data_IF_830011203441
#
_entry.id   IF_830011203441
#
_cell.length_a   1.000
_cell.length_b   1.000
_cell.length_c   1.000
_cell.angle_alpha   90.00
_cell.angle_beta   90.00
_cell.angle_gamma   90.00
#
_symmetry.space_group_name_H-M   'P 1'
#
loop_
_entity.id
_entity.type
_entity.pdbx_description
1 polymer ?
#
# COMPACT_ATOMS: atom_id res chain seq x y z
N UNK A 1 1.33 -10.92 4.17
CA UNK A 1 1.42 -11.63 3.11
C UNK A 1 2.38 -11.20 1.50
N UNK A 2 2.89 -10.68 1.50
CA UNK A 2 3.68 -10.20 0.33
C UNK A 2 5.03 -10.37 0.04
N UNK A 3 5.25 -11.95 -0.29
CA UNK A 3 6.26 -12.60 -0.37
C UNK A 3 6.87 -12.38 -2.13
N UNK A 4 5.72 -12.39 -3.02
CA UNK A 4 6.27 -11.85 -3.69
C UNK A 4 6.85 -10.88 -5.05
N UNK A 5 6.93 -9.70 -4.47
CA UNK A 5 7.77 -9.06 -4.91
C UNK A 5 9.23 -9.08 -5.00
N UNK A 6 9.55 -10.03 -4.03
CA UNK A 6 10.78 -10.21 -4.02
C UNK A 6 11.04 -11.76 -4.98
N UNK A 7 10.71 -11.98 -5.53
CA UNK A 7 10.68 -13.11 -6.45
C UNK A 7 11.65 -12.69 -7.80
N UNK A 8 11.01 -11.01 -8.52
CA UNK A 8 11.58 -10.82 -9.18
C UNK A 8 13.17 -10.07 -9.00
N UNK A 9 13.47 -10.33 -7.87
CA UNK A 9 14.71 -10.01 -7.54
C UNK A 9 16.00 -11.57 -7.86
N UNK A 10 16.32 -11.94 -9.12
CA UNK A 10 16.79 -13.63 -9.11
C UNK A 10 18.32 -13.46 -8.89
N UNK A 11 18.84 -12.48 -9.05
CA UNK A 11 20.32 -11.99 -9.17
C UNK A 11 21.05 -11.17 -8.06
N UNK A 12 19.73 -10.91 -7.28
CA UNK A 12 20.25 -10.34 -5.87
C UNK A 12 20.40 -11.51 -4.43
N UNK A 13 21.53 -11.44 -3.48
CA UNK A 13 21.67 -12.19 -2.63
C UNK A 13 20.15 -11.45 -1.16
N UNK A 14 19.25 -12.23 -1.79
CA UNK A 14 18.21 -11.95 -0.48
C UNK A 14 18.06 -12.16 0.97
N UNK A 15 18.17 -11.36 2.02
CA UNK A 15 18.28 -11.32 3.61
C UNK A 15 16.66 -11.30 4.10
N UNK A 16 16.47 -12.10 4.58
CA UNK A 16 14.61 -11.77 5.19
C UNK A 16 15.03 -11.99 6.52
N UNK A 17 13.73 -11.06 7.30
CA UNK A 17 13.04 -11.45 8.81
C UNK A 17 11.82 -11.10 8.47
N UNK A 18 10.90 -11.94 8.81
CA UNK A 18 9.09 -11.93 9.29
C UNK A 18 8.97 -12.58 10.42
N UNK A 19 7.64 -12.05 10.92
CA UNK A 19 7.37 -12.82 12.36
C UNK A 19 6.60 -13.41 12.05
N UNK A 20 6.55 -14.02 10.95
CA UNK A 20 5.53 -15.69 10.40
C UNK A 20 6.60 -16.69 9.46
N UNK A 21 6.60 -17.65 10.76
CA UNK A 21 8.13 -18.80 9.96
C UNK A 21 7.51 -19.14 8.85
N UNK A 22 6.42 -19.38 8.59
CA UNK A 22 6.22 -20.13 7.02
C UNK A 22 6.24 -18.82 5.98
N UNK A 23 6.43 -17.86 5.91
CA UNK A 23 6.63 -16.87 4.57
C UNK A 23 8.15 -16.94 4.79
N UNK A 24 9.18 -17.05 6.08
CA UNK A 24 10.31 -17.35 5.69
C UNK A 24 10.45 -18.23 5.39
N UNK A 25 10.38 -19.76 5.46
CA UNK A 25 10.69 -21.10 4.49
C UNK A 25 10.31 -21.07 3.61
N UNK A 26 9.07 -20.16 2.96
CA UNK A 26 8.77 -19.82 1.94
C UNK A 26 9.82 -19.31 0.96
N UNK A 27 10.45 -18.39 1.58
CA UNK A 27 11.34 -17.35 0.87
C UNK A 27 12.73 -17.55 1.03
N UNK A 28 13.36 -19.10 1.84
CA UNK A 28 14.25 -20.23 1.68
C UNK A 28 14.38 -21.29 0.88
N UNK A 29 13.36 -21.65 0.60
CA UNK A 29 12.94 -22.26 -0.70
C UNK A 29 13.53 -21.70 -2.06
N UNK A 30 13.22 -20.18 -2.06
CA UNK A 30 13.23 -19.46 -3.29
C UNK A 30 15.23 -18.85 -3.18
N UNK A 31 16.36 -19.29 -2.23
CA UNK A 31 17.12 -18.87 -1.92
C UNK A 31 17.54 -17.58 -1.04
N UNK A 32 16.33 -17.50 -0.67
CA UNK A 32 16.51 -16.31 0.82
C UNK A 32 17.50 -16.85 1.87
N UNK A 33 18.08 -15.90 2.82
CA UNK A 33 18.82 -16.26 3.73
C UNK A 33 17.98 -15.31 5.08
N UNK A 34 17.28 -16.39 5.64
CA UNK A 34 16.21 -15.44 6.84
C UNK A 34 17.82 -15.11 8.08
N UNK A 35 17.54 -13.86 9.12
CA UNK A 35 18.30 -13.61 10.15
C UNK A 35 18.16 -12.31 10.22
N UNK A 36 18.16 -12.39 11.83
CA UNK A 36 17.89 -11.09 12.44
C UNK A 36 18.07 -9.92 11.81
N UNK A 37 17.39 -8.58 12.18
CA UNK A 37 17.75 -7.54 11.62
C UNK A 37 19.22 -6.63 11.79
N UNK A 38 19.95 -7.01 12.98
CA UNK A 38 21.09 -6.84 12.93
C UNK A 38 22.15 -7.53 11.81
N UNK A 39 21.91 -8.59 11.37
CA UNK A 39 22.36 -9.69 10.35
C UNK A 39 22.16 -9.40 9.15
N UNK A 40 20.88 -8.53 9.39
CA UNK A 40 20.27 -8.02 7.41
C UNK A 40 21.17 -6.70 7.80
N UNK A 41 20.90 -5.92 8.33
CA UNK A 41 21.13 -4.51 8.24
C UNK A 41 22.80 -4.83 8.02
N UNK A 42 23.78 -4.73 9.05
CA UNK A 42 25.39 -5.07 8.54
C UNK A 42 25.66 -6.07 6.90
N UNK A 43 24.71 -6.55 6.53
CA UNK A 43 25.12 -7.35 5.54
C UNK A 43 24.15 -7.21 3.95
N UNK A 44 23.46 -6.17 4.15
CA UNK A 44 22.86 -5.31 2.79
C UNK A 44 23.08 -4.39 2.39
N UNK A 45 23.65 -4.37 1.71
CA UNK A 45 23.46 -2.48 0.58
C UNK A 45 22.20 -1.65 0.97
N UNK A 46 21.27 -2.63 0.60
CA UNK A 46 19.86 -2.10 0.64
C UNK A 46 19.09 -3.09 1.89
N UNK A 47 18.16 -1.75 2.10
CA UNK A 47 17.19 -2.71 3.27
C UNK A 47 15.72 -2.31 2.94
N UNK A 48 14.86 -2.90 2.75
CA UNK A 48 13.16 -2.72 1.94
C UNK A 48 12.51 -3.12 3.08
N UNK A 49 11.40 -2.40 3.66
CA UNK A 49 10.21 -2.94 4.23
C UNK A 49 8.90 -2.83 3.31
N UNK A 50 8.28 -3.62 4.00
CA UNK A 50 7.06 -3.89 3.58
C UNK A 50 6.04 -3.95 4.84
N UNK A 51 5.42 -3.41 5.71
CA UNK A 51 4.70 -3.29 6.73
C UNK A 51 3.65 -2.49 6.99
N UNK A 52 2.55 -3.20 8.08
CA UNK A 52 1.36 -2.39 8.20
C UNK A 52 1.22 -1.35 8.17
N UNK A 53 2.04 -0.36 9.09
CA UNK A 53 1.78 0.93 9.31
C UNK A 53 3.12 1.51 9.76
N UNK A 54 2.92 2.81 10.07
CA UNK A 54 4.01 3.84 10.49
C UNK A 54 4.46 3.30 12.24
N UNK A 55 4.04 2.76 12.83
CA UNK A 55 3.99 2.73 14.00
C UNK A 55 5.60 0.71 13.66
N UNK A 56 4.84 0.14 13.04
CA UNK A 56 5.50 -0.91 12.52
C UNK A 56 6.97 -0.84 11.73
N UNK A 57 7.05 0.39 11.26
CA UNK A 57 8.45 0.83 10.29
C UNK A 57 8.67 1.42 11.40
N UNK A 58 8.68 2.19 11.82
CA UNK A 58 9.57 2.85 12.75
C UNK A 58 10.28 2.09 13.97
N UNK A 59 9.61 1.06 14.30
CA UNK A 59 10.29 0.00 15.35
C UNK A 59 11.42 -0.80 14.64
N UNK A 60 11.07 -1.47 13.43
CA UNK A 60 11.85 -2.55 12.49
C UNK A 60 13.01 -1.28 12.24
N UNK A 61 12.91 0.34 11.94
CA UNK A 61 14.21 0.66 11.10
C UNK A 61 14.32 1.60 12.57
N UNK A 62 13.95 2.21 13.61
CA UNK A 62 14.18 3.20 14.30
C UNK A 62 14.25 2.36 15.93
N UNK A 63 13.89 1.63 15.99
CA UNK A 63 13.24 0.39 17.76
C UNK A 63 14.92 0.40 18.18
N UNK A 64 15.09 -0.03 19.57
CA UNK A 64 15.87 -0.27 20.39
C UNK A 64 16.82 -0.99 19.20
N UNK A 65 16.45 -2.18 18.72
CA UNK A 65 17.37 -3.24 17.86
C UNK A 65 16.49 -2.71 16.51
N UNK A 66 16.38 -1.95 16.01
CA UNK A 66 16.69 -1.19 14.83
C UNK A 66 17.46 -1.53 13.69
N UNK A 67 17.10 -1.59 12.65
CA UNK A 67 17.92 -1.68 11.29
C UNK A 67 19.02 -0.67 11.15
N UNK A 68 18.81 0.74 11.43
CA UNK A 68 19.26 2.23 11.45
C UNK A 68 20.58 2.24 12.26
N UNK A 69 20.58 1.16 13.80
CA UNK A 69 21.91 0.98 14.30
C UNK A 69 22.64 0.15 13.76
N UNK A 70 22.57 -0.79 12.76
CA UNK A 70 23.24 -1.30 11.88
C UNK A 70 23.75 -1.33 10.74
N UNK A 71 23.10 -0.44 10.17
CA UNK A 71 23.18 -0.15 8.31
C UNK A 71 24.61 0.81 8.69
N UNK A 72 24.90 0.40 7.69
CA UNK A 72 26.21 1.27 7.18
C UNK A 72 26.31 2.27 6.21
N UNK A 73 27.23 3.40 6.60
CA UNK A 73 26.75 4.67 5.98
C UNK A 73 27.08 4.38 4.11
N UNK A 74 26.17 5.02 3.34
CA UNK A 74 25.94 4.89 1.93
C UNK A 74 25.27 3.80 1.36
N UNK A 75 24.57 2.96 2.53
CA UNK A 75 23.68 2.25 2.38
C UNK A 75 22.40 3.17 2.05
N UNK A 76 21.11 2.14 1.39
CA UNK A 76 19.91 3.09 1.04
C UNK A 76 18.51 1.87 2.15
N UNK A 77 17.98 2.55 2.36
CA UNK A 77 16.21 2.13 3.11
C UNK A 77 15.33 2.35 1.73
N UNK A 78 14.62 1.49 1.81
CA UNK A 78 13.57 1.68 0.64
C UNK A 78 11.90 1.20 1.51
N UNK A 79 11.43 2.12 1.79
CA UNK A 79 10.11 1.41 2.62
C UNK A 79 8.55 1.44 1.53
N UNK A 80 8.72 0.33 1.43
CA UNK A 80 7.54 -0.13 0.36
C UNK A 80 6.11 0.09 0.92
N UNK A 81 6.20 0.10 2.29
CA UNK A 81 4.51 0.32 3.22
C UNK A 81 4.17 1.26 3.11
N UNK A 82 2.66 1.37 3.10
CA UNK A 82 1.49 2.51 3.17
C UNK A 82 1.72 3.15 4.27
N UNK A 83 2.45 4.12 4.60
CA UNK A 83 2.24 4.93 6.12
C UNK A 83 2.07 6.37 5.77
N UNK A 84 2.18 6.98 6.98
CA UNK A 84 2.08 8.40 6.87
C UNK A 84 3.39 9.26 6.71
N UNK A 85 2.85 10.20 5.66
CA UNK A 85 4.26 10.73 5.03
C UNK A 85 4.64 11.63 5.57
N UNK A 86 4.51 12.15 6.83
CA UNK A 86 4.71 12.38 8.18
C UNK A 86 5.90 11.97 8.49
N UNK A 87 5.74 10.39 8.86
CA UNK A 87 6.57 9.45 9.33
C UNK A 87 7.44 9.21 8.56
N UNK A 88 7.38 9.03 7.13
CA UNK A 88 8.17 9.01 5.93
C UNK A 88 9.75 10.19 6.12
N UNK A 89 9.42 11.47 6.57
CA UNK A 89 10.06 12.24 6.21
C UNK A 89 11.09 12.25 7.46
N UNK A 90 10.21 12.23 8.51
CA UNK A 90 10.39 11.66 10.07
C UNK A 90 11.85 10.74 10.24
N UNK A 91 11.37 9.92 9.58
CA UNK A 91 12.53 8.52 9.36
C UNK A 91 14.06 9.34 8.14
N UNK A 92 13.08 9.36 7.42
CA UNK A 92 14.53 9.80 6.49
C UNK A 92 15.19 11.18 6.95
N UNK A 93 15.11 11.71 7.94
CA UNK A 93 15.74 13.60 8.57
C UNK A 93 16.82 12.20 9.46
N UNK A 94 16.20 11.42 10.33
CA UNK A 94 17.15 10.37 11.29
C UNK A 94 18.31 9.64 10.27
N UNK A 95 17.77 9.27 9.33
CA UNK A 95 18.63 7.76 8.69
C UNK A 95 19.63 8.77 7.67
N UNK A 96 19.54 10.27 7.40
CA UNK A 96 20.25 11.30 6.97
C UNK A 96 21.44 11.55 8.01
N UNK A 97 21.33 11.76 8.84
CA UNK A 97 22.07 11.85 10.21
C UNK A 97 23.51 10.78 9.99
N UNK A 98 22.69 9.68 9.81
CA UNK A 98 23.70 8.36 9.40
C UNK A 98 24.27 8.33 8.36
N UNK A 99 24.33 9.09 7.05
CA UNK A 99 24.49 8.86 5.96
C UNK A 99 23.89 7.42 5.30
N UNK A 100 22.64 7.17 5.37
CA UNK A 100 21.85 6.28 4.85
C UNK A 100 20.90 7.07 3.95
N UNK A 101 20.78 6.69 2.44
CA UNK A 101 19.75 7.24 1.87
C UNK A 101 18.19 6.48 2.18
N UNK A 102 17.82 7.77 1.38
CA UNK A 102 16.10 6.47 1.66
C UNK A 102 15.18 6.73 0.62
N UNK A 103 14.05 6.06 0.33
CA UNK A 103 13.01 6.08 -0.41
C UNK A 103 11.59 5.58 0.04
N UNK A 104 10.62 6.09 0.15
CA UNK A 104 9.47 5.93 0.17
C UNK A 104 8.48 5.25 -1.24
N UNK A 105 8.67 4.30 -1.42
CA UNK A 105 7.95 3.60 -2.46
C UNK A 105 6.80 2.66 -2.44
N UNK A 106 5.94 3.06 -2.33
CA UNK A 106 4.84 2.30 -1.62
C UNK A 106 4.03 1.96 -3.00
N UNK A 107 3.54 1.39 -2.96
CA UNK A 107 2.79 0.45 -4.32
C UNK A 107 0.91 0.10 -4.34
N UNK A 108 1.20 0.19 -5.78
CA UNK A 108 -0.39 -0.51 -6.02
C UNK A 108 -0.49 -1.44 -6.89
N UNK A 109 -1.81 -2.52 -7.16
CA UNK A 109 -2.02 -3.22 -7.64
C UNK A 109 -3.00 -4.40 -6.95
N UNK A 110 -2.59 -4.22 -5.51
CA UNK A 110 -3.14 -5.85 -5.07
C UNK A 110 -2.51 -6.63 -5.07
N UNK A 111 -2.18 -8.13 -4.55
CA UNK A 111 -2.16 -9.23 -4.85
C UNK A 111 -1.73 -9.65 -5.92
N UNK A 112 -2.43 -9.72 -6.66
CA UNK A 112 -2.50 -9.99 -8.07
C UNK A 112 -1.09 -9.94 -8.57
N UNK A 113 -1.32 -8.43 -8.53
CA UNK A 113 -0.19 -7.70 -9.57
C UNK A 113 1.38 -8.05 -8.48
N UNK A 114 1.64 -7.87 -7.35
CA UNK A 114 2.46 -8.35 -6.63
C UNK A 114 2.80 -10.08 -6.79
N UNK A 115 1.89 -10.88 -7.10
CA UNK A 115 2.29 -12.46 -7.82
C UNK A 115 3.13 -12.15 -9.36
N UNK A 116 2.45 -11.34 -10.05
CA UNK A 116 2.86 -11.10 -11.36
C UNK A 116 3.93 -10.23 -11.19
N UNK A 117 4.43 -9.46 -10.31
CA UNK A 117 5.67 -8.91 -10.72
C UNK A 117 4.99 -7.39 -10.94
N UNK A 118 4.38 -7.14 -11.58
CA UNK A 118 3.42 -6.11 -12.21
C UNK A 118 2.68 -4.79 -11.16
N UNK A 119 3.18 -4.79 -9.50
CA UNK A 119 2.82 -3.68 -9.07
C UNK A 119 3.09 -1.94 -9.49
N UNK A 120 2.56 -1.18 -9.39
CA UNK A 120 2.83 -0.07 -9.84
C UNK A 120 3.64 0.78 -8.57
N UNK A 121 4.86 1.25 -8.81
CA UNK A 121 5.62 2.25 -7.11
C UNK A 121 5.29 3.63 -7.57
N UNK A 122 4.83 4.14 -6.41
CA UNK A 122 4.80 5.69 -6.64
C UNK A 122 6.15 5.91 -5.15
N UNK A 123 7.37 6.61 -5.87
CA UNK A 123 8.61 6.74 -5.40
C UNK A 123 8.62 8.11 -4.96
N UNK A 124 9.44 8.57 -3.67
CA UNK A 124 9.80 9.88 -3.31
C UNK A 124 10.68 9.68 -2.17
N UNK A 125 11.93 10.73 -2.97
CA UNK A 125 13.18 10.77 -2.11
C UNK A 125 13.77 11.48 -2.87
N UNK A 126 15.43 11.93 -3.04
CA UNK A 126 16.07 12.56 -3.78
C UNK A 126 16.27 11.51 -5.50
N UNK A 127 16.62 12.78 -6.12
CA UNK A 127 16.75 12.02 -7.37
C UNK A 127 17.74 11.20 -7.94
N UNK A 128 18.88 11.26 -7.27
CA UNK A 128 20.34 10.69 -7.54
C UNK A 128 20.15 9.22 -6.61
N UNK A 129 19.36 9.09 -5.47
CA UNK A 129 19.23 7.95 -4.76
C UNK A 129 17.81 7.04 -5.77
N UNK A 130 17.36 7.64 -5.81
CA UNK A 130 15.96 7.29 -7.35
C UNK A 130 16.48 6.64 -7.76
N UNK A 131 17.54 7.16 -9.02
CA UNK A 131 17.92 6.99 -10.41
C UNK A 131 18.75 5.64 -10.29
N UNK A 132 19.53 5.77 -8.72
CA UNK A 132 20.34 4.68 -8.32
C UNK A 132 20.20 3.46 -8.34
N UNK A 133 18.45 3.23 -7.75
CA UNK A 133 18.18 2.17 -6.94
C UNK A 133 16.67 1.75 -8.04
N UNK A 134 16.66 2.32 -8.47
CA UNK A 134 14.86 2.54 -9.50
C UNK A 134 14.93 1.27 -10.34
N UNK A 135 16.14 0.28 -10.78
CA UNK A 135 16.28 -0.85 -11.07
C UNK A 135 15.79 -1.86 -10.47
N UNK A 136 16.01 -2.16 -8.89
CA UNK A 136 15.57 -2.73 -8.22
C UNK A 136 14.18 -2.68 -7.74
N UNK A 137 13.62 -1.86 -7.81
CA UNK A 137 12.12 -1.43 -8.13
C UNK A 137 11.21 -2.10 -9.18
N UNK A 138 11.71 -1.50 -10.61
CA UNK A 138 11.83 -2.18 -11.63
C UNK A 138 11.63 -3.89 -11.99
N UNK A 139 12.27 -4.88 -10.84
CA UNK A 139 12.38 -5.78 -11.34
C UNK A 139 11.38 -6.57 -10.14
N UNK A 140 10.56 -5.69 -9.24
CA UNK A 140 9.44 -6.18 -9.04
C UNK A 140 8.11 -5.54 -9.11
N UNK A 141 7.96 -4.37 -10.13
CA UNK A 141 7.01 -3.99 -10.56
C UNK A 141 7.45 -3.51 -12.37
N UNK A 142 5.87 -3.09 -12.60
CA UNK A 142 6.18 -2.37 -14.02
C UNK A 142 6.02 -1.16 -14.58
N UNK A 143 5.51 -0.72 -13.77
CA UNK A 143 5.49 0.96 -13.11
C UNK A 143 6.58 1.44 -12.19
N UNK A 144 7.52 2.65 -12.10
CA UNK A 144 8.22 3.14 -11.20
C UNK A 144 8.25 4.45 -11.45
N UNK A 145 7.22 5.09 -11.22
CA UNK A 145 7.06 6.54 -10.81
C UNK A 145 7.91 7.79 -10.29
N UNK A 146 8.88 8.37 -9.92
CA UNK A 146 9.42 9.28 -9.01
C UNK A 146 8.23 10.53 -8.92
N UNK A 147 7.63 10.85 -7.61
CA UNK A 147 6.30 11.36 -7.09
C UNK A 147 6.72 13.21 -6.73
N UNK A 148 8.30 12.99 -6.70
CA UNK A 148 8.97 14.14 -5.71
C UNK A 148 9.93 13.44 -4.91
N UNK A 149 10.32 14.78 -3.76
CA UNK A 149 11.01 14.66 -2.44
C UNK A 149 10.43 12.99 -1.38
N UNK A 150 11.41 13.07 -0.29
CA UNK A 150 10.68 12.19 0.59
C UNK A 150 9.66 12.26 0.99
N UNK A 151 8.41 11.29 1.55
CA UNK A 151 6.82 11.63 1.58
C UNK A 151 6.27 11.99 0.47
N UNK A 152 6.96 11.87 -0.88
CA UNK A 152 5.65 12.00 -1.94
C UNK A 152 5.04 10.74 -2.45
N UNK A 153 5.46 9.70 -2.67
CA UNK A 153 5.71 8.53 -2.76
C UNK A 153 3.96 8.23 -1.83
N UNK A 154 4.01 8.06 0.09
CA UNK A 154 3.27 7.80 0.32
C UNK A 154 2.32 9.15 0.43
N UNK A 155 2.42 10.23 0.22
CA UNK A 155 1.13 11.07 -0.56
C UNK A 155 0.75 10.81 -1.37
N UNK A 156 1.32 10.52 -2.51
CA UNK A 156 0.22 9.86 -4.04
C UNK A 156 -0.08 8.74 -3.54
N UNK A 157 0.10 7.78 -2.93
CA UNK A 157 -0.45 6.60 -2.82
C UNK A 157 -1.55 6.84 -1.13
N UNK A 158 -1.76 7.89 -0.83
CA UNK A 158 -3.08 8.30 -0.27
C UNK A 158 -3.79 9.11 -0.86
N UNK A 159 -3.72 9.69 -1.68
CA UNK A 159 -4.09 10.29 -2.83
C UNK A 159 -4.91 9.40 -3.96
N UNK A 160 -4.13 7.92 -3.87
CA UNK A 160 -5.02 7.06 -4.64
C UNK A 160 -5.88 6.13 -3.94
N UNK A 161 -5.70 6.17 -2.26
CA UNK A 161 -6.78 5.17 -2.00
C UNK A 161 -7.64 6.15 -1.74
N UNK A 162 -7.69 7.28 -1.52
CA UNK A 162 -9.02 8.55 -1.17
C UNK A 162 -9.78 8.26 -2.89
N UNK A 163 -9.35 8.30 -3.75
CA UNK A 163 -9.95 7.90 -4.98
C UNK A 163 -10.66 6.79 -5.04
N UNK A 164 -9.90 5.68 -4.79
CA UNK A 164 -10.70 3.95 -4.76
C UNK A 164 -11.23 3.81 -3.75
N UNK A 165 -11.39 4.46 -2.31
CA UNK A 165 -12.64 4.74 -1.53
C UNK A 165 -13.70 5.57 -1.89
N UNK A 166 -13.44 6.92 -2.43
CA UNK A 166 -14.79 7.67 -3.42
C UNK A 166 -15.33 6.65 -4.21
N UNK A 167 -14.53 6.16 -4.92
CA UNK A 167 -15.23 5.23 -6.67
C UNK A 167 -16.03 3.79 -6.09
N UNK A 168 -15.87 3.44 -4.89
CA UNK A 168 -16.01 2.32 -4.35
C UNK A 168 -17.53 2.97 -3.59
N UNK A 169 -17.28 3.47 -2.97
CA UNK A 169 -18.79 4.48 -1.98
C UNK A 169 -20.25 5.13 -3.12
N UNK A 170 -19.23 5.52 -4.15
CA UNK A 170 -20.18 6.04 -4.93
C UNK A 170 -20.90 5.14 -6.29
N UNK A 171 -20.32 3.71 -6.26
CA UNK A 171 -20.59 3.00 -7.10
C UNK A 171 -21.53 1.82 -6.19
N UNK A 172 -21.36 1.92 -5.40
CA UNK A 172 -22.20 1.01 -4.02
C UNK A 172 -23.08 1.72 -3.76
N UNK A 173 -24.09 3.28 -3.64
CA UNK A 173 -24.61 4.02 -3.66
C UNK A 173 -25.79 3.92 -4.69
N UNK A 174 -25.04 4.11 -6.37
CA UNK A 174 -25.63 4.07 -7.36
C UNK A 174 -26.81 2.64 -7.65
N UNK A 175 -25.72 1.69 -6.76
CA UNK A 175 -26.26 0.21 -7.74
C UNK A 175 -27.00 -0.05 -6.55
N UNK A 176 -26.81 0.27 -4.98
CA UNK A 176 -28.17 0.11 -3.90
C UNK A 176 -29.21 1.17 -4.78
N UNK A 177 -29.24 2.66 -5.11
CA UNK A 177 -30.05 3.24 -5.42
C UNK A 177 -31.15 2.42 -7.06
N UNK A 178 -30.39 1.83 -8.02
CA UNK A 178 -30.86 1.34 -8.94
C UNK A 178 -32.06 -0.20 -8.87
N UNK A 179 -31.20 -0.94 -7.73
CA UNK A 179 -31.91 -1.96 -7.07
C UNK A 179 -33.14 -1.70 -6.92
N UNK A 180 -32.84 -0.76 -5.59
CA UNK A 180 -34.40 0.05 -4.96
C UNK A 180 -35.45 0.28 -5.60
N UNK A 181 -35.22 0.68 -7.19
CA UNK A 181 -35.49 1.38 -8.19
C UNK A 181 -36.27 0.38 -8.93
N UNK A 182 -36.17 -1.25 -9.03
CA UNK A 182 -36.25 -2.14 -9.93
C UNK A 182 -35.51 -2.09 -11.12
N UNK A 183 -34.45 -1.81 -11.23
CA UNK A 183 -33.52 -1.75 -12.42
C UNK A 183 -32.57 -2.77 -12.08
N UNK A 184 -32.09 -3.44 -13.06
CA UNK A 184 -31.39 -4.61 -13.26
C UNK A 184 -30.32 -4.10 -13.15
N UNK A 185 -28.94 -4.43 -12.37
CA UNK A 185 -28.46 -3.87 -12.08
C UNK A 185 -26.77 -4.25 -12.90
N UNK A 186 -26.67 -5.47 -13.76
CA UNK A 186 -26.39 -5.99 -14.86
C UNK A 186 -26.82 -4.85 -15.97
N UNK A 187 -27.60 -4.08 -16.33
CA UNK A 187 -27.65 -3.37 -17.54
C UNK A 187 -27.52 -2.26 -17.24
N UNK A 188 -27.65 -2.10 -15.70
CA UNK A 188 -27.08 -0.47 -15.20
C UNK A 188 -25.14 -0.49 -15.65
N UNK A 189 -24.83 -1.45 -15.26
CA UNK A 189 -23.67 -1.77 -15.38
C UNK A 189 -22.81 -1.58 -16.57
N UNK A 190 -23.45 -2.07 -17.66
CA UNK A 190 -23.28 -2.42 -19.23
C UNK A 190 -23.29 -0.88 -19.64
N UNK A 191 -24.55 -0.50 -19.50
CA UNK A 191 -24.98 1.26 -20.16
C UNK A 191 -23.92 2.24 -19.66
N UNK A 192 -23.46 2.20 -18.18
CA UNK A 192 -22.15 3.06 -17.84
C UNK A 192 -20.87 3.39 -17.61
N UNK A 193 -20.55 1.73 -17.84
CA UNK A 193 -19.15 1.40 -17.81
C UNK A 193 -18.36 2.15 -18.67
N UNK A 194 -19.04 2.62 -19.84
CA UNK A 194 -17.87 3.06 -20.86
C UNK A 194 -17.77 4.59 -21.09
N UNK A 195 -18.85 4.99 -20.35
CA UNK A 195 -19.09 6.51 -19.88
C UNK A 195 -18.43 7.05 -18.50
N UNK A 196 -18.80 8.55 -18.36
CA UNK A 196 -17.88 9.20 -17.64
C UNK A 196 -17.66 8.64 -16.09
N UNK A 197 -18.95 7.59 -16.08
CA UNK A 197 -19.02 7.39 -14.25
C UNK A 197 -18.04 6.12 -14.37
N UNK A 198 -17.63 5.43 -15.29
CA UNK A 198 -17.33 4.19 -15.61
C UNK A 198 -15.48 4.09 -15.08
N UNK A 199 -15.02 3.33 -14.69
CA UNK A 199 -13.39 3.45 -13.83
C UNK A 199 -13.05 2.08 -13.75
N UNK A 200 -12.03 2.07 -13.49
CA UNK A 200 -11.09 0.53 -13.09
C UNK A 200 -11.50 -0.32 -11.45
N UNK A 201 -12.06 0.97 -11.12
CA UNK A 201 -12.94 0.57 -9.74
C UNK A 201 -14.40 -0.23 -9.93
N UNK A 202 -14.82 0.24 -10.14
CA UNK A 202 -16.34 0.01 -11.08
C UNK A 202 -16.21 -1.74 -11.69
N UNK A 203 -14.81 -1.61 -12.40
CA UNK A 203 -14.95 -2.69 -13.25
C UNK A 203 -14.54 -3.70 -12.74
N UNK A 204 -13.60 -3.88 -11.48
CA UNK A 204 -13.42 -4.80 -10.97
C UNK A 204 -14.33 -4.96 -10.08
N UNK A 205 -15.24 -4.23 -9.10
CA UNK A 205 -15.61 -4.20 -8.27
C UNK A 205 -17.59 -4.78 -8.23
N UNK A 206 -17.92 -3.79 -9.46
CA UNK A 206 -19.53 -4.13 -9.66
C UNK A 206 -19.80 -5.34 -9.93
N UNK A 207 -19.21 -6.77 -10.30
CA UNK A 207 -19.59 -8.47 -10.94
C UNK A 207 -19.05 -8.67 -9.45
N UNK A 208 -18.38 -7.91 -8.69
CA UNK A 208 -18.67 -8.78 -7.44
C UNK A 208 -19.61 -8.28 -6.86
N UNK A 209 -19.86 -7.27 -6.61
CA UNK A 209 -21.13 -6.83 -6.01
C UNK A 209 -22.37 -7.29 -6.07
N UNK A 210 -22.77 -7.72 -7.77
CA UNK A 210 -23.79 -8.14 -8.47
C UNK A 210 -23.64 -9.54 -8.21
N UNK A 211 -22.75 -10.60 -7.63
CA UNK A 211 -22.78 -12.00 -7.21
C UNK A 211 -22.48 -12.04 -6.10
N UNK A 212 -22.75 -11.10 -5.30
CA UNK A 212 -22.13 -11.20 -4.22
C UNK A 212 -21.14 -12.01 -3.59
N UNK A 213 -19.80 -11.71 -4.52
CA UNK A 213 -18.57 -12.01 -4.11
C UNK A 213 -17.94 -11.60 -3.55
N UNK A 214 -17.75 -11.45 -1.91
CA UNK A 214 -17.62 -10.75 -0.72
C UNK A 214 -15.71 -11.06 -0.64
N UNK A 215 -14.86 -11.91 -1.45
CA UNK A 215 -13.66 -12.75 -1.07
C UNK A 215 -13.03 -11.30 -0.95
N UNK A 216 -11.85 -11.12 -0.18
CA UNK A 216 -11.30 -10.09 0.39
C UNK A 216 -9.97 -9.97 -0.89
N UNK A 217 -9.90 -9.42 -1.30
CA UNK A 217 -8.82 -8.73 -2.20
C UNK A 217 -7.94 -7.55 -1.41
N UNK A 218 -8.69 -6.58 -0.59
CA UNK A 218 -8.15 -5.62 -0.14
C UNK A 218 -9.46 -5.32 0.97
N UNK A 219 -8.52 -5.93 2.57
CA UNK A 219 -8.80 -5.42 3.55
C UNK A 219 -9.77 -4.05 3.86
N UNK A 220 -10.90 -4.27 4.25
CA UNK A 220 -11.33 -2.77 5.48
C UNK A 220 -10.26 -2.72 5.97
N UNK A 221 -10.18 -2.69 7.29
CA UNK A 221 -9.45 -2.36 8.21
C UNK A 221 -7.84 -1.50 7.71
N UNK A 222 -7.47 -2.89 6.43
CA UNK A 222 -6.62 -1.45 5.78
C UNK A 222 -6.92 -0.44 5.01
N UNK A 223 -7.71 -0.25 4.55
CA UNK A 223 -8.37 1.01 3.89
C UNK A 223 -8.78 2.01 4.73
N UNK A 224 -9.36 1.78 6.00
CA UNK A 224 -9.87 2.42 7.06
C UNK A 224 -8.18 3.00 7.49
N UNK A 225 -6.99 2.13 7.73
CA UNK A 225 -5.38 2.70 8.05
C UNK A 225 -5.48 3.47 6.92
N UNK A 226 -5.39 3.57 6.02
CA UNK A 226 -5.23 4.37 4.40
C UNK A 226 -5.70 6.02 4.70
N UNK A 227 -7.18 5.65 5.01
CA UNK A 227 -7.71 7.17 5.38
C UNK A 227 -7.42 7.71 6.51
N UNK A 228 -7.18 6.78 7.43
CA UNK A 228 -6.46 7.64 8.23
C UNK A 228 -5.45 8.38 8.26
N UNK A 229 -4.33 7.87 7.67
CA UNK A 229 -3.02 8.53 7.46
C UNK A 229 -3.30 9.70 6.14
N UNK A 230 -4.38 9.43 5.33
CA UNK A 230 -4.65 10.30 4.70
C UNK A 230 -5.25 11.80 5.23
N UNK A 231 -6.76 11.51 6.42
CA UNK A 231 -6.55 12.52 7.45
C UNK A 231 -5.64 13.30 7.82
N UNK A 232 -4.63 12.72 8.41
CA UNK A 232 -3.75 13.13 9.37
C UNK A 232 -2.39 13.93 8.58
N UNK A 233 -2.40 13.61 7.62
CA UNK A 233 -1.70 14.47 6.38
C UNK A 233 -2.49 15.19 5.86
N UNK A 234 -3.69 15.38 5.71
CA UNK A 234 -4.16 16.25 4.96
C UNK A 234 -4.37 17.24 6.31
N UNK A 235 -4.65 17.32 7.38
CA UNK A 235 -4.61 17.90 8.57
C UNK A 235 -3.31 18.84 8.70
N UNK A 236 -2.25 17.99 8.81
CA UNK A 236 -0.50 18.13 8.59
C UNK A 236 -0.64 19.54 7.87
N UNK A 237 -0.88 19.48 6.62
CA UNK A 237 -1.26 20.59 5.60
C UNK A 237 -2.25 21.92 5.59
N UNK A 238 -3.02 21.56 6.18
CA UNK A 238 -4.12 22.23 6.00
C UNK A 238 -5.03 22.03 4.88
N UNK A 239 -5.13 21.03 4.64
CA UNK A 239 -6.08 20.19 3.42
C UNK A 239 -7.59 19.67 3.59
N UNK A 240 -8.18 20.26 3.08
CA UNK A 240 -9.83 19.81 3.38
C UNK A 240 -10.13 18.77 2.68
N UNK A 241 -10.61 18.11 3.32
CA UNK A 241 -10.87 15.84 2.81
C UNK A 241 -12.33 16.28 3.40
N UNK A 242 -13.72 16.44 3.07
CA UNK A 242 -14.79 15.78 3.87
C UNK A 242 -15.30 14.85 3.53
N UNK A 243 -15.22 14.72 2.47
CA UNK A 243 -15.53 13.20 1.52
C UNK A 243 -15.04 11.84 1.95
N UNK A 244 -13.41 11.95 2.26
CA UNK A 244 -12.85 11.38 2.48
C UNK A 244 -12.77 10.57 4.09
N UNK A 245 -13.46 12.12 5.32
CA UNK A 245 -13.94 11.80 6.78
C UNK A 245 -15.15 10.63 6.47
N UNK A 246 -16.09 11.23 5.96
CA UNK A 246 -17.24 10.39 5.86
C UNK A 246 -17.46 8.94 5.42
N UNK A 247 -16.60 8.81 4.48
CA UNK A 247 -16.04 7.60 3.53
C UNK A 247 -14.92 6.83 5.17
N UNK A 248 -14.66 7.54 5.66
CA UNK A 248 -13.74 6.99 7.23
C UNK A 248 -14.88 6.13 8.26
N UNK A 249 -15.44 7.02 8.60
CA UNK A 249 -16.76 6.94 9.27
C UNK A 249 -17.63 5.76 8.86
N UNK A 250 -18.16 5.40 7.26
CA UNK A 250 -19.05 4.45 6.59
C UNK A 250 -18.33 3.48 7.28
N UNK A 251 -16.89 3.25 6.48
CA UNK A 251 -15.89 1.99 6.50
C UNK A 251 -15.78 1.64 8.00
N UNK A 252 -15.44 2.63 9.30
CA UNK A 252 -15.69 2.03 10.86
C UNK A 252 -16.66 1.61 11.00
N UNK A 253 -17.75 1.89 10.67
CA UNK A 253 -19.29 1.36 10.99
C UNK A 253 -19.32 0.05 10.56
N UNK A 254 -18.87 -0.24 9.60
CA UNK A 254 -19.20 -1.50 9.05
C UNK A 254 -17.91 -2.69 9.19
N UNK A 255 -16.73 -2.52 9.67
CA UNK A 255 -15.51 -2.99 10.44
C UNK A 255 -16.07 -3.19 11.99
N UNK A 256 -17.13 -2.38 12.27
CA UNK A 256 -17.53 -2.06 14.06
C UNK A 256 -18.89 -3.63 13.98
N UNK A 257 -19.13 -3.84 12.56
CA UNK A 257 -20.36 -4.96 12.32
C UNK A 257 -19.73 -5.77 11.92
N UNK A 258 -18.37 -6.68 12.17
CA UNK A 258 -17.85 -7.62 11.51
C UNK A 258 -17.63 -7.68 10.17
N UNK A 259 -17.58 -6.33 8.98
CA UNK A 259 -17.16 -6.55 7.92
C UNK A 259 -15.26 -5.84 7.69
N UNK A 260 -14.75 -6.87 8.62
CA UNK A 260 -13.02 -6.66 8.32
C UNK A 260 -12.68 -7.39 7.42
N UNK A 261 -12.86 -8.11 6.58
CA UNK A 261 -12.08 -8.68 5.88
C UNK A 261 -12.69 -8.63 4.29
N UNK A 262 -13.74 -7.83 3.54
CA UNK A 262 -14.57 -7.55 3.05
C UNK A 262 -13.50 -6.56 2.00
N UNK A 263 -13.93 -6.81 0.58
CA UNK A 263 -13.23 -5.66 -0.61
C UNK A 263 -14.34 -4.57 -0.79
N UNK A 264 -15.15 -4.97 -1.25
CA UNK A 264 -16.42 -4.07 -1.10
C UNK A 264 -17.21 -4.18 -0.11
N UNK A 265 -18.34 -3.05 -0.03
CA UNK A 265 -19.49 -3.15 0.97
C UNK A 265 -20.59 -2.47 0.28
N UNK A 266 -21.75 -3.13 0.32
CA UNK A 266 -23.28 -2.83 0.18
C UNK A 266 -23.22 -2.19 1.39
N UNK A 267 -24.18 -0.83 1.57
CA UNK A 267 -24.69 -0.35 2.69
C UNK A 267 -25.46 -1.32 3.39
N UNK A 268 -25.79 -1.36 4.50
CA UNK A 268 -27.52 -2.48 4.83
C UNK A 268 -28.36 -2.10 4.41
N UNK A 269 -29.18 -3.00 3.89
CA UNK A 269 -30.45 -2.43 3.01
C UNK A 269 -31.62 -2.95 3.62
N UNK A 270 -31.92 -2.49 5.12
CA UNK A 270 -32.57 -2.86 5.93
C UNK A 270 -33.10 -0.91 5.96
#
# INVERSE_FOLDING_TARGET
RDVAPSRGLGDVYKRQNDHHIENINELEKCGAESGTLEYIAKNSDVVITMLPNSPQVKEVILGENGVARYMKSGTCFIDMSSINPVDSRYIGKILKEKEIEMLDAPVSGGEPKAIDGTVAFMVGGDENTFEKYKEILFKMGSSVTRCGELGAGNTTKLANQIIVAGNIQAVSEAFILAKKAGVNPECVFEAIKGGLAGSTVMNAKVPMMINDDVKPGFRVDLHIKDLNNALECAHSVGAVVPMTSQIQEIMQYLHNNGAVSYTHLTLPTT
#
